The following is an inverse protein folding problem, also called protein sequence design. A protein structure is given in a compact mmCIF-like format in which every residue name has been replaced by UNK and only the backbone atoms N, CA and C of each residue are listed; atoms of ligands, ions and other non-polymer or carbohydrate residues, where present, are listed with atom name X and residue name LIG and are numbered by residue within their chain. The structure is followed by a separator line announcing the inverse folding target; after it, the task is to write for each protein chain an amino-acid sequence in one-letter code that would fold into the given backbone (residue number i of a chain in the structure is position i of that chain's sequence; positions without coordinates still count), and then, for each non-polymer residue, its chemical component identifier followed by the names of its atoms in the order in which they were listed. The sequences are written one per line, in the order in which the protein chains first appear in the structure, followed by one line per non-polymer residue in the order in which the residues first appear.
data_IF_793871254466
#
_entry.id   IF_793871254466
#
_cell.length_a   1.000
_cell.length_b   1.000
_cell.length_c   1.000
_cell.angle_alpha   90.00
_cell.angle_beta   90.00
_cell.angle_gamma   90.00
#
_symmetry.space_group_name_H-M   'P 1'
#
loop_
_entity.id
_entity.type
_entity.pdbx_description
1 polymer ?
#
# COMPACT_ATOMS: atom_id res chain seq x y z
N UNK A 1 58.89 2.33 -55.08
CA UNK A 1 57.74 1.81 -54.79
C UNK A 1 57.71 2.30 -53.03
N UNK A 2 56.62 3.47 -52.83
CA UNK A 2 56.54 4.25 -52.02
C UNK A 2 55.29 2.57 -50.31
N UNK A 3 55.98 3.20 -49.24
CA UNK A 3 55.28 2.52 -48.47
C UNK A 3 54.79 3.53 -47.30
N UNK A 4 53.00 3.56 -47.31
CA UNK A 4 52.34 4.35 -46.32
C UNK A 4 52.52 4.42 -44.95
N UNK A 5 52.51 5.49 -44.45
CA UNK A 5 51.10 5.17 -43.19
C UNK A 5 51.61 4.47 -41.51
N UNK A 6 51.69 5.18 -41.00
CA UNK A 6 51.78 4.85 -39.48
C UNK A 6 51.50 6.23 -38.82
N UNK A 7 50.29 5.99 -37.58
CA UNK A 7 49.86 7.68 -36.44
C UNK A 7 49.65 8.91 -37.19
N UNK A 8 48.94 9.72 -36.62
CA UNK A 8 48.36 9.36 -35.25
C UNK A 8 46.90 9.59 -34.88
N UNK A 9 46.54 9.53 -34.23
CA UNK A 9 45.90 10.65 -33.02
C UNK A 9 44.55 9.72 -31.69
N UNK A 10 45.31 10.07 -31.23
CA UNK A 10 44.72 9.27 -29.82
C UNK A 10 43.36 10.26 -29.26
N UNK A 11 42.57 9.71 -29.54
CA UNK A 11 41.19 10.23 -29.15
C UNK A 11 40.87 10.01 -27.25
N UNK A 12 41.17 10.77 -26.37
CA UNK A 12 40.82 10.55 -24.80
C UNK A 12 39.31 11.48 -24.78
N UNK A 13 38.45 10.91 -24.62
CA UNK A 13 36.58 11.59 -24.41
C UNK A 13 37.27 11.30 -22.62
N UNK A 14 37.07 12.30 -22.25
CA UNK A 14 36.31 12.60 -20.87
C UNK A 14 34.91 11.87 -20.71
N UNK A 15 34.75 11.18 -20.02
CA UNK A 15 33.27 11.28 -19.68
C UNK A 15 32.80 11.72 -18.64
N UNK A 16 32.69 12.56 -18.30
CA UNK A 16 31.84 13.12 -17.10
C UNK A 16 30.79 12.38 -16.78
N UNK A 17 31.28 11.65 -15.55
CA UNK A 17 30.45 11.17 -14.46
C UNK A 17 29.07 11.92 -13.76
N UNK A 18 28.01 11.72 -14.12
CA UNK A 18 27.18 12.46 -13.41
C UNK A 18 26.43 11.53 -12.29
N UNK A 19 26.99 12.19 -11.57
CA UNK A 19 26.41 11.54 -9.74
C UNK A 19 24.98 11.98 -9.87
N UNK A 20 23.83 11.09 -10.17
CA UNK A 20 22.39 11.42 -9.83
C UNK A 20 22.51 10.83 -8.46
N UNK A 21 22.81 11.64 -7.26
CA UNK A 21 22.05 11.34 -5.85
C UNK A 21 20.98 11.05 -5.93
N UNK A 22 20.12 9.81 -6.12
CA UNK A 22 19.09 9.27 -6.05
C UNK A 22 19.16 9.66 -4.47
N UNK A 23 18.03 10.32 -3.90
CA UNK A 23 17.82 10.69 -2.21
C UNK A 23 16.75 9.40 -2.34
N UNK A 24 17.73 8.04 -2.16
CA UNK A 24 17.11 7.05 -1.26
C UNK A 24 16.33 7.81 0.28
N UNK A 25 14.87 7.35 0.05
CA UNK A 25 13.84 7.42 0.95
C UNK A 25 14.34 7.56 2.09
N UNK A 26 14.34 8.73 3.17
CA UNK A 26 15.04 8.92 4.62
C UNK A 26 13.69 7.90 5.30
N UNK A 27 14.26 6.69 5.67
CA UNK A 27 12.93 5.86 6.41
C UNK A 27 13.03 6.14 7.58
N UNK A 28 12.43 7.62 8.24
CA UNK A 28 12.44 7.88 9.62
C UNK A 28 12.00 6.69 10.35
N UNK A 29 13.08 6.25 11.21
CA UNK A 29 12.38 5.41 12.25
C UNK A 29 12.20 6.22 13.32
N UNK A 30 11.15 6.20 13.66
CA UNK A 30 10.09 6.56 15.24
C UNK A 30 11.27 6.10 16.15
N UNK A 31 11.34 6.96 16.98
CA UNK A 31 12.13 7.12 18.38
C UNK A 31 11.51 6.42 19.54
N UNK A 32 12.46 5.60 20.28
CA UNK A 32 11.72 5.17 21.40
C UNK A 32 10.76 6.02 22.05
N UNK A 33 11.22 7.32 22.05
CA UNK A 33 10.51 8.64 23.24
C UNK A 33 9.19 8.74 21.88
N UNK A 34 9.40 8.96 21.06
CA UNK A 34 7.67 9.22 20.11
C UNK A 34 7.05 7.26 20.38
N UNK A 35 7.38 6.77 20.02
CA UNK A 35 6.91 5.06 20.32
C UNK A 35 6.51 5.31 22.00
N UNK A 36 7.07 5.33 22.97
CA UNK A 36 6.64 5.55 24.11
C UNK A 36 5.38 7.08 24.27
N UNK A 37 5.80 7.89 23.83
CA UNK A 37 4.70 9.16 24.03
C UNK A 37 3.36 8.18 23.02
N UNK A 38 3.51 8.02 21.94
CA UNK A 38 2.27 7.53 21.25
C UNK A 38 1.40 6.51 22.02
N UNK A 39 1.52 5.56 22.87
CA UNK A 39 1.66 3.86 23.70
C UNK A 39 0.89 5.39 24.81
N UNK A 40 1.60 6.33 25.43
CA UNK A 40 1.01 6.80 26.89
C UNK A 40 -0.38 7.72 26.48
N UNK A 41 -0.04 8.07 25.40
CA UNK A 41 -1.28 8.94 24.94
C UNK A 41 -2.25 7.98 24.70
N UNK A 42 -2.22 6.85 23.44
CA UNK A 42 -3.66 5.80 23.29
C UNK A 42 -3.73 5.22 24.62
N UNK A 43 -2.86 4.93 25.90
CA UNK A 43 -3.64 4.22 26.66
C UNK A 43 -4.82 5.00 27.69
N UNK A 44 -4.36 6.33 27.77
CA UNK A 44 -5.41 7.31 27.98
C UNK A 44 -6.39 7.80 27.43
N UNK A 45 -6.85 7.62 26.19
CA UNK A 45 -7.61 8.33 25.14
C UNK A 45 -8.64 6.88 25.56
N UNK A 46 -7.89 5.54 25.17
CA UNK A 46 -8.41 4.35 25.18
C UNK A 46 -7.99 3.23 26.25
N UNK A 47 -8.66 3.35 27.37
CA UNK A 47 -8.25 2.41 28.30
C UNK A 47 -8.64 1.04 28.01
N UNK A 48 -9.59 0.75 27.73
CA UNK A 48 -10.26 -0.07 27.60
C UNK A 48 -10.25 -1.35 26.65
N UNK A 49 -9.10 -0.60 25.73
CA UNK A 49 -8.31 -1.01 24.23
C UNK A 49 -7.25 -1.09 24.34
N UNK A 50 -6.57 -2.63 24.23
CA UNK A 50 -5.04 -2.48 24.94
C UNK A 50 -4.19 -2.83 23.40
N UNK A 51 -3.27 -2.03 22.92
CA UNK A 51 -2.46 -1.85 21.97
C UNK A 51 -1.88 -3.16 21.63
N UNK A 52 -2.07 -4.03 20.44
CA UNK A 52 -1.33 -5.07 20.19
C UNK A 52 -0.30 -4.88 18.86
N UNK A 53 -0.17 -3.70 18.66
CA UNK A 53 1.27 -3.25 17.83
C UNK A 53 0.85 -2.27 17.64
N UNK A 54 2.20 -1.54 17.00
CA UNK A 54 2.76 0.14 17.18
C UNK A 54 3.05 -0.05 15.62
N UNK A 55 2.57 0.77 14.48
CA UNK A 55 3.43 1.14 13.63
C UNK A 55 3.04 2.35 12.81
N UNK A 56 4.27 2.88 12.89
CA UNK A 56 5.30 4.12 12.32
C UNK A 56 5.43 4.43 10.94
N UNK A 57 5.04 5.39 10.28
CA UNK A 57 5.07 5.81 8.62
C UNK A 57 5.79 6.86 9.07
N UNK A 58 6.68 7.69 7.76
CA UNK A 58 7.02 9.46 7.40
C UNK A 58 6.04 9.28 6.21
N UNK A 59 5.33 10.05 5.92
CA UNK A 59 4.46 10.87 5.20
C UNK A 59 5.09 12.35 4.67
N UNK A 60 4.82 12.81 3.28
CA UNK A 60 4.95 13.90 3.29
C UNK A 60 3.97 14.76 3.55
N UNK A 61 4.63 15.77 3.86
CA UNK A 61 3.17 16.83 3.92
C UNK A 61 2.18 17.49 3.13
N UNK A 62 1.32 17.43 3.21
CA UNK A 62 0.36 17.85 2.09
C UNK A 62 0.70 19.21 1.97
N UNK A 63 0.97 19.79 0.61
CA UNK A 63 1.31 21.35 0.22
C UNK A 63 2.09 21.82 0.95
N UNK A 64 3.65 21.37 1.42
CA UNK A 64 4.45 21.49 2.08
C UNK A 64 5.78 21.38 1.51
N UNK A 65 6.90 21.42 2.45
CA UNK A 65 8.21 21.15 2.32
C UNK A 65 8.47 20.06 3.84
N UNK A 66 8.65 18.70 3.91
CA UNK A 66 8.87 17.98 5.03
C UNK A 66 8.16 16.52 4.98
N UNK A 67 8.42 16.13 5.86
CA UNK A 67 7.59 15.03 6.44
C UNK A 67 7.31 14.66 7.76
N UNK A 68 6.02 13.86 7.79
CA UNK A 68 5.29 14.19 9.03
C UNK A 68 5.42 12.60 9.53
N UNK A 69 5.56 12.16 10.35
CA UNK A 69 5.47 11.38 11.42
C UNK A 69 4.35 10.75 11.66
N UNK A 70 3.62 9.83 11.29
CA UNK A 70 2.72 9.07 11.71
C UNK A 70 2.53 8.33 12.26
N UNK A 71 2.00 7.69 13.32
CA UNK A 71 2.17 6.93 14.26
C UNK A 71 0.87 6.11 13.88
N UNK A 72 0.36 4.29 14.55
CA UNK A 72 -0.53 4.16 14.00
C UNK A 72 -0.86 2.90 15.32
N UNK A 73 -1.79 2.82 15.75
CA UNK A 73 -2.02 1.76 17.22
C UNK A 73 -3.10 0.49 16.75
N UNK A 74 -2.49 -0.75 16.71
CA UNK A 74 -3.57 -1.69 16.20
C UNK A 74 -4.19 -2.52 17.63
N UNK A 75 -5.13 -2.61 16.82
CA UNK A 75 -5.91 -3.50 17.87
C UNK A 75 -5.76 -5.08 17.96
N UNK A 76 -6.17 -5.93 19.01
CA UNK A 76 -5.85 -7.06 19.05
C UNK A 76 -6.55 -7.48 17.53
N UNK A 77 -6.39 -8.82 17.04
CA UNK A 77 -6.91 -9.45 15.97
C UNK A 77 -8.56 -10.49 16.18
N UNK A 78 -9.26 -9.90 15.40
CA UNK A 78 -9.99 -11.24 16.21
C UNK A 78 -10.60 -11.89 14.46
N UNK A 79 -11.24 -12.93 14.57
CA UNK A 79 -11.93 -14.08 13.96
C UNK A 79 -13.48 -13.31 13.15
N UNK A 80 -13.38 -13.26 11.86
CA UNK A 80 -14.65 -12.86 10.81
C UNK A 80 -15.04 -14.15 10.75
N UNK A 81 -15.66 -14.15 9.60
CA UNK A 81 -16.46 -15.49 8.87
C UNK A 81 -14.88 -16.83 8.60
N UNK A 82 -15.18 -17.71 8.47
CA UNK A 82 -14.25 -18.77 7.86
C UNK A 82 -13.25 -18.39 8.53
N UNK A 83 -12.09 -18.78 7.39
CA UNK A 83 -10.60 -17.91 7.49
C UNK A 83 -10.38 -16.68 7.79
N UNK A 84 -10.99 -15.41 8.02
CA UNK A 84 -11.24 -14.30 8.05
C UNK A 84 -10.56 -13.99 8.88
N UNK A 85 -9.37 -13.19 9.09
CA UNK A 85 -9.36 -12.13 10.04
C UNK A 85 -9.17 -11.09 9.71
N UNK A 86 -9.76 -9.43 11.11
CA UNK A 86 -9.62 -8.26 10.94
C UNK A 86 -9.02 -8.20 12.18
N UNK A 87 -8.90 -6.74 11.60
CA UNK A 87 -7.73 -5.67 13.07
C UNK A 87 -8.12 -4.27 12.20
N UNK A 88 -8.14 -3.35 13.29
CA UNK A 88 -8.23 -1.76 13.32
C UNK A 88 -7.14 -1.00 13.73
N UNK A 89 -6.63 -0.08 12.51
CA UNK A 89 -5.66 0.38 13.37
C UNK A 89 -6.07 2.19 13.10
N UNK A 90 -5.87 2.77 14.53
CA UNK A 90 -6.10 4.10 14.53
C UNK A 90 -5.07 4.66 14.57
N UNK A 91 -4.64 6.20 13.28
CA UNK A 91 -3.81 6.95 13.00
C UNK A 91 -3.99 7.83 13.64
N UNK A 92 -2.36 8.08 14.18
CA UNK A 92 -2.49 9.15 14.65
C UNK A 92 -1.45 10.57 14.23
N UNK A 93 -1.25 11.95 14.18
CA UNK A 93 -0.23 12.87 13.76
C UNK A 93 0.30 13.76 14.74
N UNK A 94 1.61 13.70 15.01
CA UNK A 94 2.37 14.39 15.63
C UNK A 94 2.40 15.84 15.24
N UNK A 95 1.53 16.81 15.81
CA UNK A 95 1.40 17.85 15.43
C UNK A 95 1.84 19.02 16.65
N UNK A 96 2.69 20.03 15.97
CA UNK A 96 3.31 21.05 16.95
C UNK A 96 4.56 20.67 16.99
N UNK A 97 5.35 21.47 17.72
CA UNK A 97 7.38 21.63 17.43
C UNK A 97 7.79 21.61 18.99
N UNK A 98 8.66 20.96 19.18
CA UNK A 98 8.97 20.90 20.42
C UNK A 98 8.23 20.93 21.64
N UNK A 99 7.80 21.32 22.51
CA UNK A 99 7.64 21.40 23.87
C UNK A 99 5.77 21.06 23.61
N UNK A 100 5.55 21.36 22.74
CA UNK A 100 4.11 21.74 22.41
C UNK A 100 3.56 20.38 21.34
N UNK A 101 4.58 19.85 21.03
CA UNK A 101 3.82 18.47 20.21
C UNK A 101 2.88 17.58 20.95
N UNK A 102 2.01 16.99 20.54
CA UNK A 102 0.78 16.61 20.51
C UNK A 102 0.54 15.80 19.75
N UNK A 103 -0.15 14.29 20.44
CA UNK A 103 -0.47 13.22 19.17
C UNK A 103 -2.02 13.88 19.02
N UNK A 104 -2.36 13.90 17.74
CA UNK A 104 -3.85 13.83 17.19
C UNK A 104 -4.25 12.85 16.74
N UNK A 105 -5.80 12.05 16.88
CA UNK A 105 -6.07 11.32 15.79
C UNK A 105 -6.72 11.57 14.70
N UNK A 106 -5.84 10.99 13.53
CA UNK A 106 -6.61 11.52 12.16
C UNK A 106 -7.22 10.41 11.59
N UNK A 107 -7.86 9.29 12.22
CA UNK A 107 -8.67 8.71 11.17
C UNK A 107 -8.73 6.97 11.96
N UNK A 108 -8.94 5.97 11.79
CA UNK A 108 -9.16 4.57 11.58
C UNK A 108 -9.19 3.93 10.38
N UNK A 109 -8.72 2.97 10.42
CA UNK A 109 -8.59 2.23 9.20
C UNK A 109 -8.43 0.74 9.62
N UNK A 110 -9.49 0.03 8.65
CA UNK A 110 -9.60 -1.62 8.44
C UNK A 110 -8.76 -2.34 7.76
N UNK A 111 -8.53 -3.56 8.40
CA UNK A 111 -7.78 -4.33 7.76
C UNK A 111 -7.85 -6.12 7.92
N UNK A 112 -7.48 -6.67 7.08
CA UNK A 112 -8.07 -7.92 6.71
C UNK A 112 -6.82 -8.88 6.32
N UNK A 113 -7.04 -10.08 6.39
CA UNK A 113 -6.47 -11.33 5.79
C UNK A 113 -6.96 -13.00 6.39
N UNK A 114 -6.41 -14.04 5.23
CA UNK A 114 -6.95 -15.11 5.90
C UNK A 114 -5.88 -15.79 6.53
N UNK A 115 -6.44 -16.48 7.63
CA UNK A 115 -5.64 -17.19 8.35
C UNK A 115 -6.73 -18.53 8.94
N UNK A 116 -6.33 -19.66 8.92
CA UNK A 116 -6.95 -20.43 9.28
C UNK A 116 -6.76 -21.11 10.67
N UNK A 117 -5.25 -20.43 11.27
CA UNK A 117 -5.23 -20.75 12.66
C UNK A 117 -5.78 -19.84 13.57
N UNK A 118 -5.23 -19.11 14.37
CA UNK A 118 -5.20 -18.15 15.46
C UNK A 118 -4.86 -16.40 14.92
N UNK A 119 -5.90 -15.92 15.14
CA UNK A 119 -5.97 -14.33 14.56
C UNK A 119 -4.82 -14.01 15.21
N UNK A 120 -3.52 -13.33 14.44
CA UNK A 120 -2.37 -13.33 14.47
C UNK A 120 -1.84 -11.90 13.93
N UNK A 121 -1.38 -10.40 14.45
CA UNK A 121 -1.11 -9.80 13.25
C UNK A 121 0.13 -9.99 12.38
N UNK A 122 -0.07 -9.44 11.31
CA UNK A 122 0.60 -9.78 10.32
C UNK A 122 1.42 -8.89 9.77
N UNK A 123 2.53 -8.71 8.63
CA UNK A 123 3.26 -7.62 8.21
C UNK A 123 2.55 -6.66 7.50
N UNK A 124 1.64 -7.66 6.41
CA UNK A 124 1.34 -7.05 5.09
C UNK A 124 -0.55 -7.38 5.35
N UNK A 125 -1.09 -7.01 6.08
CA UNK A 125 -2.56 -7.09 5.75
C UNK A 125 -3.11 -6.46 5.09
N UNK A 126 -4.32 -7.07 3.91
CA UNK A 126 -4.71 -6.14 3.13
C UNK A 126 -5.91 -5.36 3.71
N UNK A 127 -6.16 -4.10 2.81
CA UNK A 127 -6.36 -2.47 3.73
C UNK A 127 -8.05 -2.56 3.12
N UNK A 128 -8.83 -2.30 4.03
CA UNK A 128 -10.68 -2.30 3.60
C UNK A 128 -10.75 -0.71 3.15
N UNK A 129 -10.95 -0.01 2.02
CA UNK A 129 -11.09 0.92 1.78
C UNK A 129 -12.79 1.36 1.95
N UNK A 130 -13.38 0.01 2.12
CA UNK A 130 -14.62 0.41 2.28
C UNK A 130 -15.63 -1.02 3.46
N UNK A 131 -16.52 -0.48 3.97
CA UNK A 131 -16.81 -1.40 4.69
C UNK A 131 -17.26 -2.57 3.91
N UNK A 132 -16.60 -4.13 4.08
CA UNK A 132 -17.16 -5.20 3.05
C UNK A 132 -17.71 -6.16 3.92
N UNK A 133 -18.87 -6.84 3.52
CA UNK A 133 -19.18 -7.78 4.63
C UNK A 133 -18.65 -8.83 4.67
N UNK A 134 -18.44 -9.97 5.51
CA UNK A 134 -17.28 -11.51 5.79
C UNK A 134 -17.16 -12.36 4.90
N UNK A 135 -18.45 -12.55 4.28
CA UNK A 135 -19.01 -13.77 3.12
C UNK A 135 -17.94 -13.46 2.05
N UNK A 136 -18.40 -11.91 1.72
CA UNK A 136 -17.96 -11.71 0.52
C UNK A 136 -16.31 -11.26 0.08
N UNK A 137 -15.77 -10.52 1.62
CA UNK A 137 -14.30 -10.48 1.90
C UNK A 137 -13.23 -11.89 1.79
N UNK A 138 -14.30 -12.77 2.28
CA UNK A 138 -13.53 -14.07 2.44
C UNK A 138 -13.17 -14.39 1.11
N UNK A 139 -14.27 -14.35 0.04
CA UNK A 139 -14.34 -15.12 -1.17
C UNK A 139 -13.18 -14.13 -2.25
N UNK A 140 -13.66 -12.56 -1.94
CA UNK A 140 -12.57 -11.85 -2.96
C UNK A 140 -10.83 -12.09 -2.48
N UNK A 141 -10.82 -12.37 -1.33
CA UNK A 141 -9.86 -12.78 -0.58
C UNK A 141 -8.97 -13.70 -0.99
N UNK A 142 -9.87 -15.32 -1.22
CA UNK A 142 -9.32 -16.47 -1.38
C UNK A 142 -8.63 -16.47 -3.10
N UNK A 143 -9.40 -15.48 -4.24
CA UNK A 143 -9.26 -15.70 -5.32
C UNK A 143 -8.22 -14.91 -6.03
N UNK A 144 -7.40 -13.99 -4.97
CA UNK A 144 -6.71 -12.91 -5.83
C UNK A 144 -5.55 -12.91 -6.83
N UNK A 145 -4.71 -14.29 -6.45
CA UNK A 145 -4.32 -14.46 -7.68
C UNK A 145 -4.57 -14.78 -8.74
N UNK A 146 -5.53 -15.75 -8.66
CA UNK A 146 -5.82 -16.04 -10.13
C UNK A 146 -6.90 -15.14 -11.13
N UNK A 147 -7.21 -13.86 -10.04
CA UNK A 147 -8.01 -12.77 -10.53
C UNK A 147 -6.74 -11.79 -11.03
N UNK A 148 -5.67 -11.63 -10.35
CA UNK A 148 -4.67 -10.74 -10.99
C UNK A 148 -4.29 -11.64 -12.45
N UNK A 149 -3.98 -12.64 -12.24
CA UNK A 149 -3.64 -13.08 -13.64
C UNK A 149 -4.46 -12.76 -14.92
N UNK A 150 -5.49 -13.19 -14.89
CA UNK A 150 -6.76 -12.56 -15.35
C UNK A 150 -7.09 -11.19 -15.89
N UNK A 151 -6.70 -9.97 -15.10
CA UNK A 151 -6.67 -8.84 -14.95
C UNK A 151 -5.39 -8.42 -15.64
N UNK A 152 -4.01 -9.14 -16.06
CA UNK A 152 -3.33 -8.95 -16.54
C UNK A 152 -3.40 -9.17 -18.08
N UNK A 153 -4.45 -9.63 -18.66
CA UNK A 153 -4.92 -9.06 -19.95
C UNK A 153 -5.47 -8.11 -20.15
N UNK A 154 -6.48 -7.61 -18.97
CA UNK A 154 -7.06 -6.63 -19.33
C UNK A 154 -6.24 -5.41 -19.21
N UNK A 155 -5.11 -5.51 -18.33
CA UNK A 155 -4.14 -4.50 -18.63
C UNK A 155 -3.47 -4.01 -19.71
N UNK A 156 -3.45 -5.54 -20.74
CA UNK A 156 -2.58 -5.35 -21.88
C UNK A 156 -3.84 -4.47 -22.82
N UNK A 157 -4.88 -4.69 -22.53
CA UNK A 157 -6.04 -3.89 -23.56
C UNK A 157 -5.96 -2.22 -22.88
N UNK A 158 -5.64 -1.63 -22.18
CA UNK A 158 -5.62 -0.50 -21.23
C UNK A 158 -4.19 0.29 -21.55
N UNK A 159 -4.32 1.46 -22.29
CA UNK A 159 -2.94 1.59 -22.35
C UNK A 159 -2.82 2.64 -21.14
N UNK A 160 -3.39 2.71 -20.69
CA UNK A 160 -2.48 3.37 -19.06
C UNK A 160 -1.76 2.49 -18.04
N UNK A 161 -2.67 1.13 -18.01
CA UNK A 161 -1.97 -0.05 -17.53
C UNK A 161 -1.32 -0.75 -18.36
N UNK A 162 -0.59 -0.56 -19.53
CA UNK A 162 -0.39 -1.72 -19.90
C UNK A 162 1.55 -1.80 -19.70
N UNK A 163 1.82 -0.51 -19.46
CA UNK A 163 3.42 -0.64 -19.29
C UNK A 163 3.34 -1.37 -18.10
N UNK A 164 1.93 -1.43 -16.92
CA UNK A 164 2.80 -2.13 -15.65
C UNK A 164 2.47 -3.08 -15.47
N UNK A 165 1.71 -4.04 -16.80
CA UNK A 165 1.19 -5.43 -16.60
C UNK A 165 1.75 -6.71 -16.64
N UNK A 166 3.57 -6.67 -16.42
CA UNK A 166 4.80 -7.47 -15.99
C UNK A 166 5.32 -7.07 -15.09
N UNK A 167 4.89 -6.00 -14.10
CA UNK A 167 5.36 -5.86 -12.28
C UNK A 167 5.06 -6.95 -11.59
N UNK A 168 5.75 -7.06 -10.45
CA UNK A 168 5.00 -7.73 -9.35
C UNK A 168 4.23 -6.80 -8.34
N UNK A 169 3.35 -7.68 -8.31
CA UNK A 169 2.15 -6.95 -7.35
C UNK A 169 1.80 -8.07 -6.16
N UNK A 170 1.59 -7.33 -5.06
CA UNK A 170 0.67 -7.75 -4.21
C UNK A 170 -0.44 -7.37 -3.30
N UNK A 171 -1.88 -8.31 -3.35
CA UNK A 171 -2.72 -7.54 -3.04
C UNK A 171 -2.55 -6.51 -1.50
N UNK A 172 -3.01 -4.85 -2.19
CA UNK A 172 -2.79 -3.99 -0.77
C UNK A 172 -4.21 -3.81 -0.04
N UNK A 173 -5.03 -3.50 -1.16
CA UNK A 173 -6.73 -3.04 -0.57
C UNK A 173 -7.50 -3.90 -1.47
N UNK A 174 -8.71 -3.95 -0.41
CA UNK A 174 -10.17 -4.59 -1.41
C UNK A 174 -10.76 -2.18 -0.99
N UNK A 175 -11.69 -2.55 -2.59
CA UNK A 175 -12.86 -1.39 -2.26
C UNK A 175 -14.12 -1.80 -2.72
N UNK A 176 -14.46 -0.98 -2.42
CA UNK A 176 -15.73 -1.45 -3.17
C UNK A 176 -16.47 0.13 -3.50
N UNK A 177 -17.18 0.20 -5.16
CA UNK A 177 -17.47 0.99 -5.62
C UNK A 177 -18.11 1.07 -6.76
N UNK A 178 -19.07 1.96 -7.79
CA UNK A 178 -19.03 2.03 -8.72
C UNK A 178 -17.73 2.54 -9.63
N UNK A 179 -18.05 1.21 -10.89
CA UNK A 179 -16.79 1.22 -11.72
C UNK A 179 -17.19 2.24 -12.70
N UNK A 180 -15.90 3.29 -12.95
CA UNK A 180 -16.33 4.36 -14.00
C UNK A 180 -17.51 4.48 -15.35
N UNK A 181 -17.83 2.80 -15.47
CA UNK A 181 -18.96 2.69 -16.40
C UNK A 181 -20.03 2.25 -16.14
N UNK A 182 -20.44 2.15 -14.80
CA UNK A 182 -21.99 1.50 -14.29
C UNK A 182 -21.95 1.63 -12.94
N UNK A 183 -23.37 2.04 -12.40
CA UNK A 183 -23.94 2.32 -11.51
C UNK A 183 -24.05 1.26 -10.17
N UNK A 184 -23.76 0.05 -10.56
CA UNK A 184 -24.01 -1.27 -9.78
C UNK A 184 -22.57 -0.76 -8.73
N UNK A 185 -22.68 -0.96 -7.07
CA UNK A 185 -21.29 -1.50 -6.44
C UNK A 185 -20.84 -2.35 -6.94
N UNK A 186 -19.44 -2.77 -7.04
CA UNK A 186 -18.40 -3.91 -7.53
C UNK A 186 -17.48 -3.58 -6.31
N UNK A 187 -16.70 -4.71 -5.99
CA UNK A 187 -15.92 -5.33 -5.25
C UNK A 187 -14.48 -4.93 -6.28
N UNK A 188 -13.55 -4.10 -5.87
CA UNK A 188 -12.54 -4.08 -6.52
C UNK A 188 -11.18 -4.71 -5.53
N UNK A 189 -10.08 -5.36 -6.01
CA UNK A 189 -8.51 -5.92 -5.82
C UNK A 189 -7.92 -4.72 -6.16
N UNK A 190 -6.81 -3.83 -4.83
CA UNK A 190 -6.04 -2.59 -5.50
C UNK A 190 -4.67 -3.55 -5.14
N UNK A 191 -3.84 -3.74 -5.98
CA UNK A 191 -2.48 -4.38 -6.28
C UNK A 191 -1.55 -3.08 -6.20
N UNK A 192 -0.38 -2.98 -5.23
CA UNK A 192 0.78 -2.60 -5.32
C UNK A 192 1.65 -2.96 -5.94
N UNK A 193 2.35 -2.47 -6.82
CA UNK A 193 3.48 -3.12 -7.42
C UNK A 193 4.85 -2.72 -6.84
N UNK A 194 5.96 -3.84 -7.09
CA UNK A 194 7.56 -3.06 -6.61
C UNK A 194 7.79 -1.86 -7.02
N UNK A 195 7.09 -1.44 -7.54
CA UNK A 195 7.78 -0.29 -8.25
C UNK A 195 6.94 0.71 -7.98
N UNK A 196 6.16 1.11 -6.70
CA UNK A 196 4.95 1.66 -6.07
C UNK A 196 4.12 2.56 -6.79
N UNK A 197 3.26 1.83 -8.15
CA UNK A 197 2.38 1.70 -8.73
C UNK A 197 1.01 0.73 -8.51
N UNK A 198 -0.05 1.37 -8.97
CA UNK A 198 -1.61 0.42 -8.37
C UNK A 198 -2.27 0.37 -9.33
N UNK A 199 -2.59 -0.81 -9.42
CA UNK A 199 -3.64 -1.44 -9.94
C UNK A 199 -4.51 -2.06 -9.41
N UNK A 200 -6.09 -0.94 -10.00
CA UNK A 200 -7.03 -2.00 -8.94
C UNK A 200 -8.21 -2.03 -10.11
N UNK A 201 -8.49 -3.33 -9.99
CA UNK A 201 -9.24 -4.54 -10.87
C UNK A 201 -10.26 -4.54 -10.40
N UNK A 202 -11.26 -4.59 -10.92
CA UNK A 202 -12.77 -4.15 -10.59
C UNK A 202 -13.32 -5.75 -10.92
N UNK A 203 -14.13 -5.99 -9.93
CA UNK A 203 -14.62 -7.33 -9.94
C UNK A 203 -16.06 -7.77 -10.65
N UNK A 204 -16.90 -8.54 -11.31
CA UNK A 204 -17.78 -8.62 -11.66
C UNK A 204 -18.22 -10.33 -10.69
N UNK A 205 -19.38 -10.45 -10.16
CA UNK A 205 -19.56 -12.31 -9.77
C UNK A 205 -20.59 -12.38 -10.78
N UNK A 206 -20.64 -13.51 -11.22
CA UNK A 206 -21.00 -14.75 -11.76
C UNK A 206 -21.58 -15.78 -11.38
N UNK A 207 -22.59 -16.36 -10.94
CA UNK A 207 -22.59 -17.93 -10.84
C UNK A 207 -22.17 -18.28 -9.55
N UNK A 208 -21.75 -17.23 -8.52
CA UNK A 208 -20.98 -17.20 -6.96
C UNK A 208 -19.86 -17.22 -7.22
N UNK A 209 -18.83 -16.99 -8.41
CA UNK A 209 -17.80 -16.65 -8.93
C UNK A 209 -17.19 -15.13 -9.02
N UNK A 210 -16.26 -15.08 -9.08
CA UNK A 210 -15.32 -13.75 -8.65
C UNK A 210 -14.55 -13.97 -10.36
N UNK A 211 -14.90 -12.71 -10.87
CA UNK A 211 -14.02 -12.63 -12.37
C UNK A 211 -13.65 -11.45 -12.41
N UNK A 212 -12.60 -11.12 -12.82
CA UNK A 212 -11.70 -9.49 -13.09
C UNK A 212 -12.31 -8.70 -14.32
N UNK A 213 -13.23 -7.90 -14.27
CA UNK A 213 -13.92 -7.22 -15.46
C UNK A 213 -13.40 -6.28 -15.63
N UNK A 214 -12.55 -4.96 -15.26
CA UNK A 214 -12.57 -3.99 -15.70
C UNK A 214 -11.02 -3.36 -14.68
N UNK A 215 -10.28 -3.27 -15.17
CA UNK A 215 -8.97 -2.39 -14.69
C UNK A 215 -8.69 -0.90 -14.92
N UNK A 216 -8.29 -0.28 -13.82
CA UNK A 216 -7.84 1.21 -13.47
C UNK A 216 -6.39 1.32 -13.02
N UNK A 217 -5.34 1.94 -13.25
CA UNK A 217 -3.79 1.96 -12.33
C UNK A 217 -3.85 3.68 -12.03
N UNK A 218 -4.82 3.93 -11.29
CA UNK A 218 -4.20 5.34 -10.46
C UNK A 218 -2.81 5.34 -10.16
N UNK A 219 -2.68 6.67 -10.22
CA UNK A 219 -0.77 6.54 -9.74
C UNK A 219 -1.02 6.87 -7.94
N UNK A 220 -1.99 6.76 -6.96
CA UNK A 220 -1.75 6.94 -5.74
C UNK A 220 -3.16 6.26 -5.37
N UNK A 221 -3.38 5.45 -3.96
CA UNK A 221 -4.62 5.11 -3.14
C UNK A 221 -5.14 5.65 -2.94
#
# INVERSE_FOLDING_TARGET
MQACLVRPLALFVLSATLVSASAVADDVTATAAERASLLQFYGQQYPDQPAARTVFQSVPVVGGHGRELVGSVETAPYRGHGALCRTQRTKFVLQGTGKQERWQEAGIEYYAWLDRGTCRPVAEPVRLLQRVPDTELEGVLLYQKPLLERARLLMAGNTACAPLRSLKFSLAAVDVGASVRQEEERYALVFKSDRDSYARVWLRKSAGQYDAWNVTCPPML
#
